data_IF_168990427702
#
_entry.id   IF_168990427702
#
_cell.length_a   1.000
_cell.length_b   1.000
_cell.length_c   1.000
_cell.angle_alpha   90.00
_cell.angle_beta   90.00
_cell.angle_gamma   90.00
#
_symmetry.space_group_name_H-M   'P 1'
#
loop_
_entity.id
_entity.type
_entity.pdbx_description
1 polymer ?
#
# COMPACT_ATOMS: atom_id res chain seq x y z
N UNK A 1 -24.49 78.85 -10.90
CA UNK A 1 -24.34 78.84 -9.97
C UNK A 1 -25.16 77.64 -9.27
N UNK A 2 -23.73 76.60 -8.75
CA UNK A 2 -24.26 75.35 -7.77
C UNK A 2 -22.76 74.87 -7.63
N UNK A 3 -22.02 75.64 -6.81
CA UNK A 3 -22.06 74.71 -5.54
C UNK A 3 -21.36 73.24 -5.34
N UNK A 4 -19.88 73.11 -5.23
CA UNK A 4 -19.53 72.35 -4.21
C UNK A 4 -18.81 70.90 -4.63
N UNK A 5 -17.72 71.01 -5.33
CA UNK A 5 -16.40 70.61 -5.00
C UNK A 5 -15.83 70.17 -3.59
N UNK A 6 -16.32 69.17 -3.60
CA UNK A 6 -15.41 68.55 -2.05
C UNK A 6 -15.15 66.63 -2.49
N UNK A 7 -14.21 66.46 -2.88
CA UNK A 7 -12.97 66.03 -1.74
C UNK A 7 -12.95 65.46 -0.64
N UNK A 8 -13.07 64.05 -0.87
CA UNK A 8 -12.81 63.39 0.17
C UNK A 8 -12.13 61.97 -0.98
N UNK A 9 -11.01 62.43 -1.20
CA UNK A 9 -9.56 62.13 -0.06
C UNK A 9 -10.09 60.75 1.19
N UNK A 10 -9.47 59.55 0.52
CA UNK A 10 -9.49 58.37 1.47
C UNK A 10 -7.94 57.83 0.92
N UNK A 11 -7.38 58.11 2.37
CA UNK A 11 -5.53 57.39 1.86
C UNK A 11 -5.97 55.96 1.59
N UNK A 12 -5.37 56.11 0.73
CA UNK A 12 -4.53 54.48 0.12
C UNK A 12 -3.13 54.15 1.08
N UNK A 13 -3.44 53.91 2.68
CA UNK A 13 -2.35 53.64 3.31
C UNK A 13 -2.07 52.32 2.81
N UNK A 14 -1.34 52.26 1.74
CA UNK A 14 -0.63 51.02 1.51
C UNK A 14 0.93 50.89 1.94
N UNK A 15 0.35 49.84 3.49
CA UNK A 15 1.57 48.92 4.08
C UNK A 15 2.49 48.45 3.74
N UNK A 16 3.56 48.68 2.74
CA UNK A 16 4.55 47.48 2.17
C UNK A 16 5.22 47.11 3.36
N UNK A 17 4.97 46.12 3.64
CA UNK A 17 5.72 45.23 4.30
C UNK A 17 6.85 44.36 3.70
N UNK A 18 8.35 44.46 3.60
CA UNK A 18 8.94 43.73 2.84
C UNK A 18 9.42 42.18 4.04
N UNK A 19 8.72 41.05 3.06
CA UNK A 19 8.91 39.74 3.45
C UNK A 19 10.66 39.59 3.09
N UNK A 20 11.31 39.95 4.10
CA UNK A 20 12.64 39.62 4.09
C UNK A 20 12.57 38.01 4.48
N UNK A 21 12.97 37.20 3.55
CA UNK A 21 13.08 35.76 3.97
C UNK A 21 14.36 35.96 4.31
N UNK A 22 14.71 35.56 5.62
CA UNK A 22 16.28 35.25 5.93
C UNK A 22 16.36 33.39 6.45
N UNK A 23 16.53 33.11 5.46
CA UNK A 23 16.98 31.69 5.63
C UNK A 23 18.23 31.21 6.70
N UNK A 24 17.64 31.01 7.82
CA UNK A 24 18.75 30.29 8.88
C UNK A 24 18.52 28.84 8.72
N UNK A 25 20.20 28.75 8.38
CA UNK A 25 20.81 27.13 8.34
C UNK A 25 19.91 26.01 9.51
N UNK A 26 19.65 25.10 8.93
CA UNK A 26 19.27 23.48 9.88
C UNK A 26 21.33 23.09 10.19
N UNK A 27 21.28 23.27 11.19
CA UNK A 27 22.87 22.26 11.18
C UNK A 27 22.74 20.80 10.75
N UNK A 28 23.24 20.21 10.08
CA UNK A 28 23.54 18.93 9.74
C UNK A 28 24.18 18.25 10.89
N UNK A 29 23.76 17.86 11.96
CA UNK A 29 24.00 17.60 13.42
C UNK A 29 24.86 15.75 13.09
N UNK A 30 25.88 15.50 12.03
CA UNK A 30 25.84 14.38 12.00
C UNK A 30 27.05 13.78 13.11
N UNK A 31 26.22 13.70 13.77
CA UNK A 31 27.17 12.71 15.06
C UNK A 31 27.54 11.20 14.92
N UNK A 32 28.70 10.98 14.35
CA UNK A 32 29.37 9.89 14.33
C UNK A 32 29.63 9.27 15.86
N UNK A 33 28.72 8.29 16.23
CA UNK A 33 28.97 7.50 17.04
C UNK A 33 30.28 6.87 17.63
N UNK A 34 31.44 6.71 17.84
CA UNK A 34 32.77 6.44 18.27
C UNK A 34 32.31 4.74 19.05
N UNK A 35 32.81 3.79 18.09
CA UNK A 35 32.34 2.57 18.70
C UNK A 35 33.60 2.33 19.65
N UNK A 36 33.21 2.15 20.37
CA UNK A 36 34.03 1.65 22.15
C UNK A 36 34.54 0.36 21.58
N UNK A 37 35.71 0.53 21.95
CA UNK A 37 36.55 -1.01 22.39
C UNK A 37 35.76 -1.35 23.73
N UNK A 38 34.83 -2.38 23.87
CA UNK A 38 34.55 -3.04 24.56
C UNK A 38 34.76 -4.82 24.46
N UNK A 39 35.43 -5.50 25.13
CA UNK A 39 35.24 -7.28 25.12
C UNK A 39 34.29 -7.39 25.65
N UNK A 40 32.95 -7.96 24.80
CA UNK A 40 31.77 -8.74 25.68
C UNK A 40 32.11 -9.73 25.49
N UNK A 41 31.99 -10.96 26.23
CA UNK A 41 32.37 -12.68 26.49
C UNK A 41 31.61 -12.77 25.80
N UNK A 42 31.79 -14.02 24.90
CA UNK A 42 30.96 -14.80 24.42
C UNK A 42 30.54 -15.77 25.35
N UNK A 43 29.19 -15.84 25.63
CA UNK A 43 27.95 -16.92 26.07
C UNK A 43 28.09 -17.79 24.73
N UNK A 44 28.42 -19.05 25.30
CA UNK A 44 28.24 -20.18 24.65
C UNK A 44 27.22 -20.50 23.90
N UNK A 45 26.57 -19.86 22.34
CA UNK A 45 25.38 -20.25 21.55
C UNK A 45 25.84 -20.16 21.08
N UNK A 46 25.83 -21.33 20.16
CA UNK A 46 26.31 -21.83 18.14
C UNK A 46 24.90 -21.03 17.48
N UNK A 47 26.04 -19.63 17.23
CA UNK A 47 25.01 -19.05 15.93
C UNK A 47 27.24 -18.64 15.43
N UNK A 48 27.46 -19.21 14.40
CA UNK A 48 27.44 -18.39 13.02
C UNK A 48 27.33 -18.68 11.89
N UNK A 49 26.33 -18.19 10.58
CA UNK A 49 27.01 -17.20 10.59
C UNK A 49 27.37 -17.57 8.18
N UNK A 50 27.00 -16.46 7.43
CA UNK A 50 27.52 -16.76 6.45
C UNK A 50 26.45 -16.51 5.30
N UNK A 51 26.06 -15.20 5.15
CA UNK A 51 26.14 -15.04 3.70
C UNK A 51 27.21 -14.89 3.21
N UNK A 52 27.68 -15.47 1.74
CA UNK A 52 28.76 -15.38 1.17
C UNK A 52 28.12 -16.10 -0.31
N UNK A 53 28.73 -14.76 -1.02
CA UNK A 53 27.74 -14.82 -2.71
C UNK A 53 27.84 -16.22 -3.13
N UNK A 54 26.91 -16.87 -3.59
CA UNK A 54 26.68 -18.07 -4.56
C UNK A 54 27.00 -18.19 -5.63
N UNK A 55 28.48 -18.44 -6.07
CA UNK A 55 28.17 -18.73 -7.33
C UNK A 55 27.65 -20.20 -7.80
N UNK A 56 26.61 -20.55 -8.52
CA UNK A 56 26.33 -21.84 -9.27
C UNK A 56 27.51 -22.41 -10.04
N UNK A 57 27.96 -23.07 -9.43
CA UNK A 57 28.71 -23.56 -9.98
C UNK A 57 28.31 -25.20 -10.72
N UNK A 58 28.06 -25.61 -11.85
CA UNK A 58 27.45 -26.61 -12.01
C UNK A 58 28.24 -28.07 -11.53
N UNK A 59 27.38 -28.65 -10.77
CA UNK A 59 28.02 -29.54 -10.10
C UNK A 59 26.75 -30.20 -9.39
N UNK A 60 26.61 -31.88 -9.91
CA UNK A 60 25.66 -32.90 -9.21
C UNK A 60 26.16 -32.59 -7.68
N UNK A 61 25.23 -32.39 -6.49
CA UNK A 61 25.01 -32.70 -5.77
C UNK A 61 24.53 -34.17 -5.27
N UNK A 62 25.47 -35.32 -4.71
CA UNK A 62 24.82 -36.76 -4.05
C UNK A 62 24.06 -36.43 -2.89
N UNK A 63 22.64 -36.84 -2.89
CA UNK A 63 22.15 -37.11 -1.66
C UNK A 63 22.63 -38.20 -0.81
N UNK A 64 23.20 -37.52 0.22
CA UNK A 64 23.73 -38.68 1.19
C UNK A 64 22.11 -39.49 1.89
N UNK A 65 22.68 -40.73 2.08
CA UNK A 65 21.62 -41.95 2.54
C UNK A 65 21.59 -41.18 4.27
N UNK A 66 20.75 -40.67 4.52
CA UNK A 66 20.37 -40.78 5.66
C UNK A 66 19.24 -41.12 6.53
N UNK A 67 18.97 -42.29 7.24
CA UNK A 67 17.76 -42.80 7.71
C UNK A 67 16.93 -41.70 8.51
N UNK A 68 15.79 -41.11 8.47
CA UNK A 68 14.98 -40.52 9.12
C UNK A 68 14.32 -41.23 9.87
N UNK A 69 13.73 -41.63 11.03
CA UNK A 69 13.01 -42.34 11.89
C UNK A 69 11.25 -42.03 11.86
N UNK A 70 11.18 -42.76 11.03
CA UNK A 70 9.30 -41.93 10.98
C UNK A 70 8.81 -42.70 12.30
N UNK A 71 8.49 -41.73 13.08
CA UNK A 71 7.42 -42.21 14.30
C UNK A 71 6.70 -43.20 14.63
N UNK A 72 6.46 -44.04 15.81
CA UNK A 72 4.80 -44.69 15.27
C UNK A 72 3.65 -44.16 15.40
N UNK A 73 3.05 -43.97 15.00
CA UNK A 73 1.57 -43.41 15.08
C UNK A 73 0.31 -43.86 14.16
N UNK A 74 -0.64 -45.09 14.91
CA UNK A 74 -1.16 -45.86 14.29
C UNK A 74 -2.15 -45.15 14.04
N UNK A 75 -1.99 -44.53 12.82
CA UNK A 75 -3.43 -43.96 11.59
C UNK A 75 -4.25 -45.08 10.88
N UNK A 76 -5.19 -45.09 11.15
CA UNK A 76 -6.08 -46.74 10.55
C UNK A 76 -6.28 -46.03 9.25
N UNK A 77 -5.62 -46.75 8.06
CA UNK A 77 -6.38 -46.48 7.19
C UNK A 77 -7.89 -47.35 6.75
N UNK A 78 -8.71 -46.54 6.44
CA UNK A 78 -10.01 -46.77 6.08
C UNK A 78 -9.13 -47.27 4.32
N UNK A 79 -9.76 -48.42 4.31
CA UNK A 79 -9.68 -48.76 2.72
C UNK A 79 -11.45 -48.52 2.17
N UNK A 80 -11.19 -47.21 1.58
CA UNK A 80 -12.14 -47.27 -0.01
C UNK A 80 -11.65 -47.35 -0.57
N UNK A 81 -12.03 -48.35 -1.68
CA UNK A 81 -11.57 -48.46 -2.63
C UNK A 81 -12.55 -47.35 -3.69
N UNK A 82 -11.43 -46.55 -4.39
CA UNK A 82 -12.27 -45.29 -5.70
C UNK A 82 -11.48 -46.17 -7.09
N UNK A 83 -11.88 -46.26 -7.50
CA UNK A 83 -10.57 -46.30 -9.15
C UNK A 83 -10.33 -45.14 -9.45
N UNK A 84 -8.97 -44.97 -9.92
CA UNK A 84 -8.44 -43.56 -11.12
C UNK A 84 -9.33 -43.82 -12.35
N UNK A 85 -10.09 -43.10 -12.48
CA UNK A 85 -10.69 -42.98 -13.54
C UNK A 85 -10.20 -41.44 -14.03
N UNK A 86 -9.40 -42.37 -16.01
CA UNK A 86 -8.70 -40.93 -16.27
C UNK A 86 -10.05 -39.73 -17.24
N UNK A 87 -9.80 -38.59 -17.01
CA UNK A 87 -10.54 -37.63 -17.44
C UNK A 87 -10.22 -36.10 -16.97
N UNK A 88 -9.75 -35.09 -17.74
CA UNK A 88 -9.84 -33.78 -17.96
C UNK A 88 -10.02 -32.89 -16.43
N UNK A 89 -8.78 -32.86 -15.66
CA UNK A 89 -8.75 -31.37 -14.71
C UNK A 89 -8.85 -30.04 -16.07
N UNK A 90 -10.20 -29.84 -15.78
CA UNK A 90 -10.36 -28.34 -16.03
C UNK A 90 -9.87 -27.32 -14.93
N UNK A 91 -9.54 -25.91 -15.25
CA UNK A 91 -9.07 -24.89 -14.19
C UNK A 91 -9.86 -24.01 -13.77
N UNK A 92 -9.96 -24.64 -12.19
CA UNK A 92 -10.89 -23.64 -11.49
C UNK A 92 -11.67 -24.64 -9.79
N UNK A 93 -10.59 -24.74 -9.41
CA UNK A 93 -10.22 -24.94 -8.01
C UNK A 93 -10.92 -23.25 -7.21
N UNK A 94 -11.86 -23.25 -7.12
CA UNK A 94 -12.95 -22.26 -6.43
C UNK A 94 -12.68 -22.63 -5.18
N UNK A 95 -11.58 -22.50 -4.39
CA UNK A 95 -11.60 -22.58 -2.83
C UNK A 95 -12.57 -21.92 -2.28
N UNK A 96 -13.65 -22.32 -0.95
CA UNK A 96 -14.85 -21.89 -0.74
C UNK A 96 -15.00 -20.30 -0.05
N UNK A 97 -16.02 -19.86 -0.86
CA UNK A 97 -16.73 -18.61 0.13
C UNK A 97 -17.82 -19.58 1.22
N UNK A 98 -17.01 -20.21 1.82
CA UNK A 98 -17.48 -20.68 3.17
C UNK A 98 -17.62 -19.10 4.35
N UNK A 99 -18.67 -18.65 4.00
CA UNK A 99 -19.10 -17.88 5.73
C UNK A 99 -18.65 -16.51 5.16
N UNK A 100 -18.54 -15.69 4.59
CA UNK A 100 -18.68 -14.22 4.46
C UNK A 100 -19.68 -13.30 4.93
N UNK A 101 -20.06 -13.08 6.04
CA UNK A 101 -21.06 -11.98 6.78
C UNK A 101 -21.32 -10.61 5.56
N UNK A 102 -22.34 -9.98 5.77
CA UNK A 102 -22.09 -8.91 4.75
C UNK A 102 -21.53 -7.84 4.51
N UNK A 103 -20.53 -7.64 5.38
CA UNK A 103 -19.12 -7.08 5.38
C UNK A 103 -17.95 -7.35 4.22
N UNK A 104 -18.06 -8.90 4.40
CA UNK A 104 -16.82 -9.34 3.36
C UNK A 104 -17.40 -9.41 2.08
N UNK A 105 -19.17 -9.59 2.02
CA UNK A 105 -19.47 -9.12 0.52
C UNK A 105 -18.75 -8.11 0.06
N UNK A 106 -19.21 -6.75 0.89
CA UNK A 106 -19.35 -5.51 0.79
C UNK A 106 -17.92 -5.53 0.54
N UNK A 107 -17.27 -5.68 0.86
CA UNK A 107 -15.18 -5.90 0.77
C UNK A 107 -14.83 -6.58 -0.75
N UNK A 108 -15.65 -7.88 -1.18
CA UNK A 108 -15.22 -8.34 -2.18
C UNK A 108 -15.57 -7.48 -3.35
N UNK A 109 -17.42 -7.44 -3.10
CA UNK A 109 -17.49 -5.92 -4.26
C UNK A 109 -17.12 -4.92 -4.64
N UNK A 110 -16.55 -4.52 -3.48
CA UNK A 110 -15.24 -3.00 -3.57
C UNK A 110 -14.23 -3.35 -4.70
N UNK A 111 -13.41 -4.24 -4.08
CA UNK A 111 -12.29 -4.99 -4.58
C UNK A 111 -12.46 -5.19 -6.05
N UNK A 112 -13.75 -5.92 -6.16
CA UNK A 112 -13.62 -6.91 -7.59
C UNK A 112 -14.11 -4.78 -8.81
N UNK A 113 -14.85 -4.05 -7.98
CA UNK A 113 -14.86 -2.54 -8.76
C UNK A 113 -13.71 -2.35 -8.92
N UNK A 114 -12.97 -2.12 -8.16
CA UNK A 114 -11.36 -1.58 -8.06
C UNK A 114 -11.00 -1.98 -8.99
N UNK A 115 -10.68 -3.69 -9.27
CA UNK A 115 -9.70 -4.18 -10.04
C UNK A 115 -10.69 -3.83 -11.47
N UNK A 116 -11.62 -3.91 -11.67
CA UNK A 116 -12.05 -3.56 -12.98
C UNK A 116 -11.74 -2.43 -13.57
N UNK A 117 -12.14 -1.55 -12.84
CA UNK A 117 -11.81 0.05 -13.22
C UNK A 117 -10.85 0.39 -13.27
N UNK A 118 -9.35 -0.19 -12.51
CA UNK A 118 -7.57 -0.15 -12.76
C UNK A 118 -7.49 -0.57 -14.04
N UNK A 119 -8.56 -1.29 -14.67
CA UNK A 119 -8.31 -2.26 -16.27
C UNK A 119 -7.79 -1.11 -17.23
N UNK A 120 -7.24 -0.26 -17.18
CA UNK A 120 -7.16 1.00 -18.21
C UNK A 120 -6.04 0.95 -19.07
N UNK A 121 -6.84 1.47 -20.19
CA UNK A 121 -5.65 1.07 -21.85
C UNK A 121 -4.51 2.27 -21.41
N UNK A 122 -3.47 1.78 -21.03
CA UNK A 122 -2.10 2.51 -21.35
C UNK A 122 -1.98 3.24 -22.43
N UNK A 123 -1.67 4.84 -22.61
CA UNK A 123 -1.40 5.31 -23.79
C UNK A 123 0.20 5.99 -23.67
N UNK A 124 0.82 4.94 -23.00
CA UNK A 124 2.12 5.09 -22.96
C UNK A 124 3.04 6.28 -22.60
N UNK A 125 2.29 7.08 -22.01
CA UNK A 125 2.48 8.62 -21.08
C UNK A 125 2.33 8.74 -19.85
N UNK A 126 3.64 8.42 -19.31
CA UNK A 126 3.51 8.05 -17.58
C UNK A 126 2.91 8.61 -16.69
N UNK A 127 2.69 10.10 -17.15
CA UNK A 127 1.74 11.18 -15.74
C UNK A 127 0.42 10.81 -16.35
N UNK A 128 -0.10 10.48 -17.78
CA UNK A 128 -1.48 10.45 -18.21
C UNK A 128 -1.61 9.03 -17.60
N UNK A 129 -1.43 8.07 -17.48
CA UNK A 129 -1.04 6.49 -17.56
C UNK A 129 -1.46 6.50 -15.59
N UNK A 130 -0.63 7.48 -14.95
CA UNK A 130 -0.42 7.32 -13.04
C UNK A 130 -1.62 7.91 -13.06
N UNK A 131 -1.99 9.14 -13.76
CA UNK A 131 -3.29 9.83 -13.30
C UNK A 131 -4.47 9.08 -13.59
N UNK A 132 -4.79 8.47 -14.87
CA UNK A 132 -5.58 7.52 -14.63
C UNK A 132 -5.76 6.49 -13.85
N UNK A 133 -4.90 5.57 -13.62
CA UNK A 133 -4.88 4.58 -13.22
C UNK A 133 -5.29 4.93 -11.46
N UNK A 134 -4.51 6.16 -10.83
CA UNK A 134 -4.69 6.40 -9.56
C UNK A 134 -6.22 6.75 -9.70
N UNK A 135 -6.87 7.38 -9.99
CA UNK A 135 -8.82 7.84 -9.99
C UNK A 135 -9.29 6.54 -9.53
N UNK A 136 -9.02 5.09 -10.52
CA UNK A 136 -9.93 3.86 -10.24
C UNK A 136 -9.66 3.59 -8.61
N UNK A 137 -8.04 3.58 -8.35
CA UNK A 137 -7.30 3.33 -6.89
C UNK A 137 -7.81 3.77 -5.93
N UNK A 138 -8.08 5.22 -5.45
CA UNK A 138 -8.02 6.06 -4.98
C UNK A 138 -9.65 5.87 -4.20
N UNK A 139 -10.69 5.51 -5.47
CA UNK A 139 -12.71 5.05 -5.98
C UNK A 139 -12.32 4.07 -4.75
N UNK A 140 -11.46 3.36 -5.15
CA UNK A 140 -11.60 1.59 -4.67
C UNK A 140 -11.31 2.02 -2.72
N UNK A 141 -10.14 2.94 -2.52
CA UNK A 141 -10.19 2.89 -1.13
C UNK A 141 -11.19 3.70 -0.53
N UNK A 142 -11.96 4.73 -1.29
CA UNK A 142 -13.30 5.51 -0.50
C UNK A 142 -14.21 4.49 -0.30
N UNK A 143 -14.15 3.74 -1.05
CA UNK A 143 -15.25 2.74 -1.10
C UNK A 143 -15.21 0.98 0.10
N UNK A 144 -13.76 1.11 0.49
CA UNK A 144 -13.79 0.20 1.40
C UNK A 144 -13.43 0.64 2.42
N UNK A 145 -13.51 1.88 2.93
CA UNK A 145 -13.64 3.24 4.16
C UNK A 145 -14.84 3.45 4.40
N UNK A 146 -16.01 3.36 3.59
CA UNK A 146 -16.97 3.71 3.84
C UNK A 146 -17.83 2.52 4.22
N UNK A 147 -17.23 1.04 3.88
CA UNK A 147 -17.93 0.01 4.24
C UNK A 147 -17.43 -0.05 5.87
N UNK A 148 -15.71 0.30 6.16
CA UNK A 148 -15.43 0.61 7.53
C UNK A 148 -16.13 1.46 8.42
N UNK A 149 -17.26 2.06 7.63
CA UNK A 149 -17.88 3.32 8.59
C UNK A 149 -19.20 2.83 8.74
N UNK A 150 -19.76 2.13 7.91
CA UNK A 150 -20.78 1.09 8.03
C UNK A 150 -20.67 -0.38 8.80
N UNK A 151 -19.88 -0.85 8.70
CA UNK A 151 -20.00 -2.32 9.86
C UNK A 151 -18.84 -2.04 10.50
N UNK A 152 -17.54 -1.51 10.67
CA UNK A 152 -17.19 -1.20 11.53
C UNK A 152 -17.38 -0.71 12.67
N UNK A 153 -17.19 -1.57 14.09
CA UNK A 153 -17.12 -0.77 15.31
C UNK A 153 -16.05 -0.12 16.21
N UNK A 154 -14.57 -0.10 15.65
CA UNK A 154 -13.57 0.64 15.91
C UNK A 154 -13.27 1.70 15.93
N UNK A 155 -13.60 3.08 17.09
CA UNK A 155 -13.95 4.17 17.04
C UNK A 155 -12.35 4.70 15.86
N UNK A 156 -10.67 4.38 16.22
CA UNK A 156 -10.10 4.31 16.13
C UNK A 156 -9.95 4.76 14.13
N UNK A 157 -10.17 3.13 13.73
CA UNK A 157 -10.30 2.88 12.47
C UNK A 157 -11.59 3.53 11.49
N UNK A 158 -12.54 3.92 12.57
CA UNK A 158 -13.65 4.45 12.30
C UNK A 158 -13.16 6.19 11.46
N UNK A 159 -12.53 6.36 12.07
CA UNK A 159 -11.56 7.87 12.26
C UNK A 159 -10.76 7.68 11.11
N UNK A 160 -9.93 6.95 11.06
CA UNK A 160 -9.16 6.82 9.95
C UNK A 160 -9.75 6.34 8.69
N UNK A 161 -11.06 6.13 8.59
CA UNK A 161 -11.70 5.87 7.44
C UNK A 161 -12.30 6.87 7.02
N UNK A 162 -12.62 8.18 7.62
CA UNK A 162 -13.15 9.46 7.48
C UNK A 162 -11.88 10.31 6.86
N UNK A 163 -10.42 10.10 7.21
CA UNK A 163 -9.61 10.89 6.91
C UNK A 163 -9.26 10.17 5.94
N UNK A 164 -9.38 9.02 5.59
CA UNK A 164 -9.02 8.44 4.10
C UNK A 164 -10.02 8.80 3.51
N UNK A 165 -11.54 9.26 3.34
CA UNK A 165 -12.57 9.61 2.50
C UNK A 165 -12.04 10.95 2.01
N UNK A 166 -11.77 11.67 3.07
CA UNK A 166 -11.22 13.31 2.92
C UNK A 166 -10.07 13.48 1.98
N UNK A 167 -9.14 12.86 1.96
CA UNK A 167 -7.79 13.11 1.49
C UNK A 167 -8.08 12.70 -0.16
N UNK A 168 -8.73 10.98 -0.07
CA UNK A 168 -8.40 10.56 -1.28
C UNK A 168 -9.56 11.21 -2.60
N UNK A 169 -10.64 11.54 -1.73
CA UNK A 169 -11.92 12.78 -2.97
C UNK A 169 -10.80 13.92 -3.27
N UNK A 170 -9.89 14.80 -2.29
CA UNK A 170 -9.06 15.84 -3.05
C UNK A 170 -8.01 15.19 -3.94
N UNK A 171 -7.48 14.08 -3.69
CA UNK A 171 -6.66 13.58 -4.96
C UNK A 171 -7.41 13.64 -5.75
N UNK A 172 -8.97 12.51 -5.87
CA UNK A 172 -9.14 12.63 -6.89
C UNK A 172 -9.83 13.48 -8.10
N UNK A 173 -10.04 15.29 -7.46
CA UNK A 173 -10.28 15.88 -7.92
C UNK A 173 -9.07 16.74 -8.66
N UNK A 174 -7.84 16.43 -7.66
CA UNK A 174 -7.22 17.37 -8.33
C UNK A 174 -6.50 16.33 -9.73
N UNK A 175 -6.68 15.05 -9.68
CA UNK A 175 -6.16 13.89 -10.44
C UNK A 175 -7.00 14.40 -11.66
N UNK A 176 -8.13 14.42 -11.61
CA UNK A 176 -9.27 15.11 -12.60
C UNK A 176 -9.23 16.12 -13.64
N UNK A 177 -8.75 17.13 -12.61
CA UNK A 177 -8.28 18.57 -13.15
C UNK A 177 -7.05 17.88 -14.27
N UNK A 178 -6.30 17.58 -13.19
CA UNK A 178 -4.90 17.57 -14.48
C UNK A 178 -5.08 16.90 -15.34
N UNK A 179 -5.85 15.66 -15.74
CA UNK A 179 -5.72 14.87 -17.25
C UNK A 179 -6.80 16.37 -17.82
N UNK A 180 -7.74 16.68 -17.30
CA UNK A 180 -8.30 18.15 -18.12
C UNK A 180 -7.09 18.60 -19.12
N UNK A 181 -6.60 19.14 -18.27
CA UNK A 181 -5.33 20.31 -18.69
C UNK A 181 -4.52 19.42 -19.37
N UNK A 182 -3.78 18.29 -19.03
CA UNK A 182 -2.53 17.99 -19.81
C UNK A 182 -2.75 16.90 -20.64
N UNK A 183 -4.12 15.93 -20.62
CA UNK A 183 -4.24 14.95 -21.50
C UNK A 183 -4.41 15.14 -22.67
N UNK A 184 -3.66 16.11 -23.64
CA UNK A 184 -4.57 16.03 -24.86
C UNK A 184 -3.23 15.23 -26.18
#
# INVERSE_FOLDING_TARGET
MNTLTKAALIAASLAALPVLAIAQNAPTNQQNMPMGQGNMPMGQGNMPMGQGNMPMGQGNMPMGQGNMPMGQGNMPMQHDNMPMGQGNMGPGMMMGHMGGGASAKAFEDANARMHKDMAITYSGNTDVDFARGMIPHHQGAIDMAKIELQYGKDPELKKLAEEIIKAQESEIAFLKAWIEKNAK
#
